data_IF_833177134045
#
_entry.id   IF_833177134045
#
_cell.length_a   1.000
_cell.length_b   1.000
_cell.length_c   1.000
_cell.angle_alpha   90.00
_cell.angle_beta   90.00
_cell.angle_gamma   90.00
#
_symmetry.space_group_name_H-M   'P 1'
#
loop_
_entity.id
_entity.type
_entity.pdbx_description
1 polymer ?
#
# COMPACT_ATOMS: atom_id res chain seq x y z
N UNK A 1 -22.43 -33.09 -14.88
CA UNK A 1 -21.48 -32.73 -13.07
C UNK A 1 -20.74 -31.39 -13.59
N UNK A 2 -20.64 -30.02 -12.53
CA UNK A 2 -19.81 -29.13 -12.90
C UNK A 2 -18.24 -29.49 -12.93
N UNK A 3 -17.95 -28.88 -14.10
CA UNK A 3 -16.71 -28.74 -13.85
C UNK A 3 -16.46 -26.89 -13.06
N UNK A 4 -16.32 -27.54 -12.31
CA UNK A 4 -15.65 -26.58 -11.26
C UNK A 4 -14.06 -25.94 -12.05
N UNK A 5 -14.40 -25.19 -12.70
CA UNK A 5 -13.38 -24.01 -12.93
C UNK A 5 -12.84 -23.34 -12.11
N UNK A 6 -11.23 -23.99 -11.28
CA UNK A 6 -10.66 -22.97 -10.54
C UNK A 6 -10.27 -21.81 -11.32
N UNK A 7 -11.05 -20.86 -11.39
CA UNK A 7 -10.57 -19.19 -11.07
C UNK A 7 -9.29 -19.07 -10.49
N UNK A 8 -8.56 -19.15 -11.26
CA UNK A 8 -6.86 -18.46 -10.89
C UNK A 8 -6.72 -17.04 -10.83
N UNK A 9 -7.36 -17.05 -8.77
CA UNK A 9 -7.27 -15.71 -8.63
C UNK A 9 -5.88 -15.34 -8.62
N UNK A 10 -5.74 -14.04 -9.44
CA UNK A 10 -4.11 -13.25 -9.44
C UNK A 10 -3.98 -12.75 -8.85
N UNK A 11 -3.74 -12.90 -7.83
CA UNK A 11 -3.29 -12.07 -6.46
C UNK A 11 -1.83 -11.46 -6.90
N UNK A 12 -2.37 -9.84 -6.46
CA UNK A 12 -1.00 -9.37 -6.58
C UNK A 12 -0.77 -8.55 -5.14
N UNK A 13 0.51 -9.52 -5.01
CA UNK A 13 1.48 -8.54 -4.03
C UNK A 13 1.47 -6.50 -3.40
N UNK A 14 0.37 -6.46 -3.10
CA UNK A 14 0.28 -4.73 -2.80
C UNK A 14 0.83 -4.15 -1.48
N UNK A 15 1.74 -3.56 -1.71
CA UNK A 15 2.38 -2.96 -0.53
C UNK A 15 2.09 -1.36 -0.31
N UNK A 16 2.65 -1.22 1.21
CA UNK A 16 3.10 0.29 1.41
C UNK A 16 3.90 0.50 2.19
N UNK A 17 5.04 1.54 1.92
CA UNK A 17 6.20 1.51 2.30
C UNK A 17 5.93 2.97 3.01
N UNK A 18 6.15 2.57 4.39
CA UNK A 18 5.88 4.02 5.55
C UNK A 18 6.90 4.32 6.26
N UNK A 19 7.67 5.80 6.17
CA UNK A 19 8.57 6.15 7.17
C UNK A 19 8.29 6.83 8.38
N UNK A 20 8.74 6.61 9.13
CA UNK A 20 8.06 7.63 10.68
C UNK A 20 9.57 8.79 11.06
N UNK A 21 8.60 9.79 11.26
CA UNK A 21 9.52 10.94 11.78
C UNK A 21 9.52 11.17 12.65
N UNK A 22 10.59 11.26 13.53
CA UNK A 22 10.17 12.38 14.90
C UNK A 22 9.87 14.15 14.46
N UNK A 23 9.34 14.24 16.06
CA UNK A 23 9.33 15.95 15.95
C UNK A 23 10.22 16.99 15.47
N UNK A 24 11.60 16.04 15.55
CA UNK A 24 12.66 17.42 14.31
C UNK A 24 12.49 17.24 13.12
N UNK A 25 11.99 15.99 12.35
CA UNK A 25 11.54 15.47 10.85
C UNK A 25 12.91 14.52 10.57
N UNK A 26 13.45 14.25 11.42
CA UNK A 26 14.23 12.78 11.26
C UNK A 26 13.50 11.42 11.37
N UNK A 27 14.23 10.84 9.86
CA UNK A 27 13.44 9.48 9.66
C UNK A 27 13.71 8.90 10.92
N UNK A 28 13.07 7.77 11.92
CA UNK A 28 13.61 7.20 12.78
C UNK A 28 13.16 5.29 12.58
N UNK A 29 12.32 5.35 11.53
CA UNK A 29 11.63 4.09 11.62
C UNK A 29 11.14 3.88 9.84
N UNK A 30 11.17 2.40 9.36
CA UNK A 30 10.16 2.55 7.90
C UNK A 30 10.00 1.02 8.23
N UNK A 31 8.75 1.31 7.78
CA UNK A 31 7.56 -0.34 7.94
C UNK A 31 6.81 -0.37 7.01
N UNK A 32 7.32 -1.90 6.56
CA UNK A 32 6.39 -2.61 5.01
C UNK A 32 4.72 -2.62 5.78
N UNK A 33 3.97 -2.18 5.07
CA UNK A 33 2.36 -3.19 5.18
C UNK A 33 2.16 -4.05 3.61
N UNK A 34 1.89 -5.02 3.98
CA UNK A 34 1.84 -6.17 2.61
C UNK A 34 0.85 -6.54 3.17
N UNK A 35 -0.18 -7.15 1.73
CA UNK A 35 -0.93 -7.80 1.56
C UNK A 35 -1.41 -8.33 0.26
N UNK A 36 -1.74 -9.26 0.43
CA UNK A 36 -2.74 -10.59 -1.19
C UNK A 36 -3.87 -9.75 -1.53
N UNK A 37 -3.61 -9.29 -2.48
CA UNK A 37 -4.93 -8.65 -3.10
C UNK A 37 -5.67 -8.71 -4.76
N UNK A 38 -6.78 -9.23 -4.30
CA UNK A 38 -7.29 -10.27 -5.46
C UNK A 38 -7.05 -9.26 -7.74
N UNK A 39 -7.06 -7.57 -6.62
CA UNK A 39 -7.44 -6.37 -7.99
C UNK A 39 -6.24 -5.45 -7.97
N UNK A 40 -6.37 -4.64 -8.49
CA UNK A 40 -5.65 -3.37 -8.63
C UNK A 40 -6.59 -2.39 -7.66
N UNK A 41 -7.54 -2.55 -7.84
CA UNK A 41 -8.73 -1.79 -6.91
C UNK A 41 -8.99 -2.31 -5.38
N UNK A 42 -8.60 -3.15 -5.50
CA UNK A 42 -8.57 -4.11 -4.25
C UNK A 42 -6.91 -3.78 -3.35
N UNK A 43 -5.75 -3.64 -3.95
CA UNK A 43 -4.57 -2.74 -3.49
C UNK A 43 -4.64 -1.29 -3.35
N UNK A 44 -5.52 -0.12 -3.92
CA UNK A 44 -5.55 0.67 -3.74
C UNK A 44 -6.02 1.13 -2.32
N UNK A 45 -7.46 0.36 -2.23
CA UNK A 45 -8.03 0.09 -0.69
C UNK A 45 -7.40 -0.12 0.14
N UNK A 46 -6.96 -1.30 0.18
CA UNK A 46 -6.11 -1.27 1.52
C UNK A 46 -4.97 -0.75 1.77
N UNK A 47 -3.92 -0.01 0.66
CA UNK A 47 -3.20 0.94 0.86
C UNK A 47 -4.33 2.71 1.72
N UNK A 48 -5.25 2.89 1.06
CA UNK A 48 -6.19 3.50 2.13
C UNK A 48 -6.30 3.46 3.28
N UNK A 49 -6.62 2.23 3.50
CA UNK A 49 -6.73 1.59 4.95
C UNK A 49 -5.71 1.81 5.59
N UNK A 50 -4.20 1.37 4.90
CA UNK A 50 -3.43 1.57 5.89
C UNK A 50 -3.02 2.98 6.37
N UNK A 51 -3.33 4.11 5.54
CA UNK A 51 -3.65 5.67 5.84
C UNK A 51 -4.18 6.00 6.78
N UNK A 52 -6.05 5.45 6.89
CA UNK A 52 -6.78 5.67 7.34
C UNK A 52 -6.32 5.29 8.89
N UNK A 53 -5.68 4.11 8.97
CA UNK A 53 -5.08 3.38 10.37
C UNK A 53 -4.27 4.37 11.04
N UNK A 54 -3.15 4.82 10.41
CA UNK A 54 -1.93 5.09 10.76
C UNK A 54 -2.19 7.18 10.88
N UNK A 55 -3.63 7.25 10.53
CA UNK A 55 -4.12 8.41 11.14
C UNK A 55 -5.02 8.37 12.39
N UNK A 56 -5.63 7.37 12.23
CA UNK A 56 -6.55 6.76 13.75
C UNK A 56 -5.84 6.89 14.78
N UNK A 57 -4.02 6.33 14.43
CA UNK A 57 -3.53 6.54 15.67
C UNK A 57 -2.90 7.88 16.17
N UNK A 58 -3.09 8.88 15.18
CA UNK A 58 -2.80 9.98 15.76
C UNK A 58 -1.82 11.00 14.72
N UNK A 59 -0.78 9.99 13.77
CA UNK A 59 -0.45 10.23 12.98
C UNK A 59 -0.29 11.17 11.59
N UNK A 60 -0.17 12.02 11.73
CA UNK A 60 -0.51 12.93 10.64
C UNK A 60 0.50 12.61 8.98
N UNK A 61 -0.12 12.25 8.27
CA UNK A 61 0.33 11.41 7.10
C UNK A 61 0.41 11.77 5.38
N UNK A 62 0.95 12.10 5.32
CA UNK A 62 1.54 12.14 3.77
C UNK A 62 2.03 11.21 3.08
N UNK A 63 1.20 11.28 1.39
CA UNK A 63 1.58 10.60 0.38
C UNK A 63 2.87 11.20 -0.07
N UNK A 64 4.06 10.45 0.01
CA UNK A 64 4.86 10.71 -1.16
C UNK A 64 4.28 11.35 -2.26
N UNK A 65 5.05 12.53 -3.01
CA UNK A 65 4.48 12.74 -4.68
C UNK A 65 4.54 11.71 -5.21
N UNK A 66 4.12 11.04 -5.65
CA UNK A 66 4.75 10.42 -7.00
C UNK A 66 4.86 11.01 -8.25
N UNK A 67 6.28 10.71 -7.83
CA UNK A 67 7.28 11.35 -9.34
C UNK A 67 7.02 9.89 -10.46
N UNK A 68 6.12 10.16 -11.27
CA UNK A 68 5.93 9.17 -12.11
C UNK A 68 7.02 10.05 -12.86
N UNK A 69 8.37 8.83 -12.98
CA UNK A 69 9.65 10.00 -14.24
C UNK A 69 8.60 8.85 -15.39
N UNK A 70 8.37 9.47 -16.47
CA UNK A 70 8.27 9.41 -17.42
C UNK A 70 9.73 9.25 -18.64
N UNK A 71 10.42 8.58 -17.76
CA UNK A 71 11.54 7.48 -18.59
C UNK A 71 10.86 6.71 -19.56
N UNK A 72 10.29 7.07 -20.21
CA UNK A 72 10.14 6.21 -21.63
C UNK A 72 11.84 6.57 -22.45
N UNK A 73 12.74 5.92 -22.42
CA UNK A 73 13.88 5.48 -23.23
C UNK A 73 14.07 4.34 -24.19
#
# INVERSE_FOLDING_TARGET
>A
MESKGSAEVTVQLCGVMVTYFNAAGDPTEQRWFTSDQPTLAACQTYQDGVIADLKRQGYRVEKAPVEISDDVN
#
